data_IF_676235388341
#
_entry.id   IF_676235388341
#
_cell.length_a   1.000
_cell.length_b   1.000
_cell.length_c   1.000
_cell.angle_alpha   90.00
_cell.angle_beta   90.00
_cell.angle_gamma   90.00
#
_symmetry.space_group_name_H-M   'P 1'
#
loop_
_entity.id
_entity.type
_entity.pdbx_description
1 polymer ?
#
# COMPACT_ATOMS: atom_id res chain seq x y z
N UNK A 1 -8.27 10.53 10.24
CA UNK A 1 -8.42 10.15 9.20
C UNK A 1 -8.19 8.83 8.69
N UNK A 2 -10.03 8.03 8.84
CA UNK A 2 -9.77 6.23 8.27
C UNK A 2 -9.31 5.93 6.84
N UNK A 3 -8.24 4.85 6.79
CA UNK A 3 -7.79 4.79 5.73
C UNK A 3 -8.41 3.59 4.65
N UNK A 4 -9.44 2.97 5.55
CA UNK A 4 -10.57 2.40 4.54
C UNK A 4 -11.36 3.20 3.46
N UNK A 5 -12.27 4.65 4.28
CA UNK A 5 -12.76 5.88 3.38
C UNK A 5 -11.57 5.92 2.59
N UNK A 6 -10.39 6.28 2.67
CA UNK A 6 -9.50 6.69 1.69
C UNK A 6 -9.62 5.71 0.51
N UNK A 7 -9.47 4.45 0.58
CA UNK A 7 -9.47 3.32 -0.37
C UNK A 7 -10.50 3.15 -1.36
N UNK A 8 -11.82 3.18 0.04
CA UNK A 8 -13.29 3.32 -0.92
C UNK A 8 -13.37 4.56 -1.81
N UNK A 9 -13.16 5.80 -1.59
CA UNK A 9 -13.38 6.53 -2.08
C UNK A 9 -12.57 6.92 -3.64
N UNK A 10 -11.17 6.38 -3.25
CA UNK A 10 -10.41 5.76 -4.64
C UNK A 10 -10.40 4.59 -5.63
N UNK A 11 -11.26 3.96 -5.40
CA UNK A 11 -11.58 2.82 -6.23
C UNK A 11 -13.01 2.26 -6.37
N UNK A 12 -13.95 3.43 -5.89
CA UNK A 12 -15.63 3.36 -6.05
C UNK A 12 -16.11 5.10 -5.67
N UNK A 13 -15.65 6.19 -5.93
CA UNK A 13 -16.20 7.07 -6.35
C UNK A 13 -17.52 7.17 -5.80
N UNK A 14 -18.50 6.85 -6.43
CA UNK A 14 -19.79 6.58 -6.12
C UNK A 14 -20.62 5.63 -5.52
N UNK A 15 -20.04 4.91 -4.60
CA UNK A 15 -20.16 3.51 -3.76
C UNK A 15 -20.28 4.59 -2.19
N UNK A 16 -21.13 4.00 -1.64
CA UNK A 16 -21.99 4.88 -0.31
C UNK A 16 -20.74 4.13 0.37
N UNK A 17 -20.58 5.07 1.83
CA UNK A 17 -19.66 4.73 2.50
C UNK A 17 -20.52 4.14 3.68
N UNK A 18 -20.92 2.78 3.70
CA UNK A 18 -21.52 1.94 5.02
C UNK A 18 -20.92 1.91 5.43
N UNK A 19 -20.84 1.76 7.45
CA UNK A 19 -20.29 1.36 8.26
C UNK A 19 -19.84 -0.43 7.69
N UNK A 20 -20.75 -0.88 7.65
CA UNK A 20 -20.13 -2.20 7.21
C UNK A 20 -19.59 -2.35 5.96
N UNK A 21 -19.59 -1.78 4.87
CA UNK A 21 -18.57 -1.63 3.72
C UNK A 21 -17.08 -1.33 4.21
N UNK A 22 -17.11 -0.19 4.84
CA UNK A 22 -15.81 0.16 5.61
C UNK A 22 -15.26 -1.04 6.65
N UNK A 23 -16.08 -1.81 7.12
CA UNK A 23 -15.51 -2.82 8.19
C UNK A 23 -14.86 -4.26 7.29
N UNK A 24 -15.38 -4.53 5.62
CA UNK A 24 -15.47 -5.71 5.08
C UNK A 24 -13.92 -4.45 4.42
N UNK A 25 -14.27 -3.59 4.06
CA UNK A 25 -12.76 -3.35 3.23
C UNK A 25 -11.05 -3.14 4.28
N UNK A 26 -11.81 -2.74 5.71
CA UNK A 26 -10.41 -2.75 6.48
C UNK A 26 -10.42 -4.45 6.84
N UNK A 27 -11.41 -4.93 6.81
CA UNK A 27 -10.47 -6.95 7.46
C UNK A 27 -10.16 -7.60 6.13
N UNK A 28 -10.59 -6.94 4.67
CA UNK A 28 -9.89 -7.51 3.86
C UNK A 28 -8.49 -6.71 3.26
N UNK A 29 -8.02 -5.28 3.64
CA UNK A 29 -6.89 -5.29 3.85
C UNK A 29 -6.35 -5.21 4.69
N UNK A 30 -6.40 -6.04 5.78
CA UNK A 30 -5.59 -6.16 7.02
C UNK A 30 -5.31 -4.70 7.60
N UNK A 31 -6.20 -4.07 7.79
CA UNK A 31 -6.00 -2.60 8.69
C UNK A 31 -6.83 -2.90 9.97
N UNK A 32 -7.19 -3.96 10.51
CA UNK A 32 -7.88 -3.99 12.00
C UNK A 32 -6.13 -4.54 12.73
N UNK A 33 -5.57 -5.08 12.33
CA UNK A 33 -3.73 -5.53 12.72
C UNK A 33 -2.56 -4.03 12.96
N UNK A 34 -3.16 -3.23 13.18
CA UNK A 34 -3.17 -1.63 13.15
C UNK A 34 -1.79 -1.54 12.74
N UNK A 35 -1.35 0.09 12.26
CA UNK A 35 -0.53 0.92 11.43
C UNK A 35 1.13 0.28 11.12
N UNK A 36 1.34 -0.38 12.60
CA UNK A 36 2.40 -0.28 12.91
C UNK A 36 3.05 -1.73 12.36
N UNK A 37 2.56 -3.43 13.01
CA UNK A 37 2.09 -4.59 12.30
C UNK A 37 2.05 -4.37 10.49
N UNK A 38 0.96 -3.56 9.91
CA UNK A 38 1.39 -3.64 8.29
C UNK A 38 2.26 -2.96 8.06
N UNK A 39 3.35 -1.77 8.36
CA UNK A 39 4.53 -1.94 8.14
C UNK A 39 5.38 -2.24 8.52
N UNK A 40 5.53 -3.07 9.43
CA UNK A 40 6.16 -4.47 9.74
C UNK A 40 6.17 -5.48 9.06
N UNK A 41 5.11 -5.77 8.75
CA UNK A 41 4.92 -6.89 7.35
C UNK A 41 5.45 -6.62 6.62
N UNK A 42 5.13 -5.25 5.78
CA UNK A 42 5.61 -4.98 4.10
C UNK A 42 6.85 -4.70 4.44
N UNK A 43 7.63 -3.98 5.16
CA UNK A 43 9.07 -4.14 5.79
C UNK A 43 10.11 -5.38 5.80
N UNK A 44 9.32 -6.41 6.16
CA UNK A 44 9.72 -7.81 6.00
C UNK A 44 9.82 -8.83 5.12
N UNK A 45 8.47 -7.87 3.77
CA UNK A 45 8.47 -8.62 1.95
C UNK A 45 9.45 -7.68 1.26
N UNK A 46 9.92 -6.66 1.68
CA UNK A 46 11.17 -5.88 0.92
C UNK A 46 12.20 -6.70 0.80
N UNK A 47 13.28 -7.45 1.69
CA UNK A 47 14.67 -8.02 1.29
C UNK A 47 13.95 -9.39 0.61
N UNK A 48 12.70 -10.10 0.56
CA UNK A 48 12.31 -11.10 -0.58
C UNK A 48 11.70 -10.66 -2.10
N UNK A 49 12.09 -9.22 -2.40
CA UNK A 49 11.30 -8.78 -3.38
C UNK A 49 10.02 -8.64 -3.48
N UNK A 50 8.98 -9.10 -2.26
CA UNK A 50 7.73 -8.91 -1.91
C UNK A 50 7.43 -7.57 -1.26
N UNK A 51 7.02 -6.61 -2.46
CA UNK A 51 6.79 -5.06 -1.99
C UNK A 51 5.29 -5.41 -1.45
N UNK A 52 4.37 -5.94 -1.80
CA UNK A 52 3.62 -6.61 -1.96
C UNK A 52 2.56 -5.84 -3.21
N UNK A 53 1.11 -6.02 -2.78
CA UNK A 53 0.30 -5.01 -3.59
C UNK A 53 -0.59 -4.21 -3.23
N UNK A 54 -0.66 -3.31 -4.77
CA UNK A 54 -1.84 -2.16 -4.55
C UNK A 54 -3.07 -2.28 -4.01
N UNK A 55 -3.28 -1.69 -2.94
CA UNK A 55 -4.61 -1.40 -2.56
C UNK A 55 -5.72 -0.86 -3.71
N UNK A 56 -5.02 -0.26 -4.37
CA UNK A 56 -5.30 0.38 -5.88
C UNK A 56 -6.41 -0.88 -6.70
N UNK A 57 -5.12 -1.07 -7.19
CA UNK A 57 -5.05 -1.88 -8.27
C UNK A 57 -5.14 -3.39 -8.81
N UNK A 58 -4.14 -3.55 -7.10
CA UNK A 58 -4.39 -5.08 -6.97
C UNK A 58 -2.87 -5.59 -7.35
N UNK A 59 -2.22 -5.00 -7.73
CA UNK A 59 -1.38 -5.29 -8.93
C UNK A 59 0.01 -5.30 -8.10
N UNK A 60 1.32 -5.87 -8.27
CA UNK A 60 2.39 -5.86 -7.65
C UNK A 60 3.18 -4.80 -7.99
N UNK A 61 3.63 -3.97 -6.80
CA UNK A 61 4.27 -2.70 -6.62
C UNK A 61 5.82 -2.80 -6.48
N UNK A 62 6.41 -4.05 -6.54
CA UNK A 62 7.70 -4.47 -6.55
C UNK A 62 8.50 -4.05 -7.59
N UNK A 63 8.13 -3.78 -9.21
CA UNK A 63 8.94 -3.30 -10.13
C UNK A 63 8.77 -1.81 -9.69
N UNK A 64 7.73 -1.34 -9.23
CA UNK A 64 7.86 0.41 -9.53
C UNK A 64 8.89 0.50 -7.95
N UNK A 65 8.85 -0.25 -7.32
CA UNK A 65 9.24 0.48 -6.05
C UNK A 65 10.79 0.21 -6.46
N UNK A 66 11.28 -1.13 -7.23
CA UNK A 66 12.37 -1.17 -7.43
C UNK A 66 13.42 0.15 -8.78
N UNK A 67 12.34 -0.16 -9.32
CA UNK A 67 12.82 1.26 -9.82
C UNK A 67 12.98 2.53 -10.24
N UNK A 68 11.82 3.21 -8.33
CA UNK A 68 11.79 4.31 -8.02
C UNK A 68 13.36 4.12 -6.92
N UNK A 69 13.66 3.19 -6.41
CA UNK A 69 15.04 3.08 -5.71
C UNK A 69 16.22 2.84 -6.74
N UNK A 70 16.34 2.60 -8.10
CA UNK A 70 17.41 2.57 -8.67
C UNK A 70 17.55 4.11 -8.96
N UNK A 71 16.32 4.58 -9.83
CA UNK A 71 16.55 5.97 -9.72
C UNK A 71 17.10 6.94 -8.73
N UNK A 72 16.62 6.89 -7.23
CA UNK A 72 16.98 7.57 -6.26
C UNK A 72 18.42 7.43 -6.19
N UNK A 73 18.99 6.13 -6.30
CA UNK A 73 20.44 5.60 -6.03
C UNK A 73 21.61 6.11 -7.28
N UNK A 74 20.91 6.09 -8.31
CA UNK A 74 21.75 6.71 -9.46
C UNK A 74 21.88 8.40 -8.89
N UNK A 75 20.94 8.37 -9.24
CA UNK A 75 21.19 9.94 -8.50
C UNK A 75 21.74 10.65 -7.39
N UNK A 76 21.78 9.97 -6.61
CA UNK A 76 22.40 9.99 -5.10
C UNK A 76 24.24 9.54 -5.55
N UNK A 77 24.11 8.82 -6.45
CA UNK A 77 25.90 8.44 -6.58
C UNK A 77 26.15 9.55 -7.74
N UNK A 78 25.83 10.43 -8.55
CA UNK A 78 26.14 10.94 -9.48
C UNK A 78 26.54 12.37 -9.02
N UNK A 79 25.70 12.51 -8.22
CA UNK A 79 25.56 13.87 -6.77
C UNK A 79 26.87 13.92 -6.17
N UNK A 80 27.20 12.71 -5.88
CA UNK A 80 28.55 12.61 -4.81
C UNK A 80 29.91 12.80 -6.24
#
# INVERSE_FOLDING_TARGET
>A
TDPALTVLKARSADRDPTPEVLADIRAGLGLDDGPLRLLAHWLGGLPRGDAGRSWLSGQAVTPAVLQALGASLLLMAVAL
#
